data_IF_817261652764
#
_entry.id   IF_817261652764
#
_cell.length_a   1.000
_cell.length_b   1.000
_cell.length_c   1.000
_cell.angle_alpha   90.00
_cell.angle_beta   90.00
_cell.angle_gamma   90.00
#
_symmetry.space_group_name_H-M   'P 1'
#
loop_
_entity.id
_entity.type
_entity.pdbx_description
1 polymer ?
#
# COMPACT_ATOMS: atom_id res chain seq x y z
N UNK A 1 9.28 13.27 -2.97
CA UNK A 1 8.42 12.27 -2.34
C UNK A 1 7.83 11.60 -3.35
N UNK A 2 8.16 10.26 -3.04
CA UNK A 2 7.54 8.76 -4.09
C UNK A 2 6.48 8.49 -4.55
N UNK A 3 6.42 8.32 -5.63
CA UNK A 3 4.62 8.61 -6.45
C UNK A 3 4.02 7.25 -5.44
N UNK A 4 4.66 6.14 -5.29
CA UNK A 4 3.98 5.68 -3.95
C UNK A 4 3.65 6.19 -2.84
N UNK A 5 4.62 7.15 -2.02
CA UNK A 5 4.47 8.20 -0.99
C UNK A 5 2.84 8.57 -1.09
N UNK A 6 3.18 9.28 -2.44
CA UNK A 6 1.71 10.32 -2.38
C UNK A 6 0.37 9.81 -2.67
N UNK A 7 0.25 8.31 -3.56
CA UNK A 7 -1.18 7.67 -3.69
C UNK A 7 -1.40 6.97 -2.44
N UNK A 8 -0.50 6.86 -1.09
CA UNK A 8 -1.00 6.02 -0.11
C UNK A 8 -1.46 7.55 0.58
N UNK A 9 -0.76 8.65 0.98
CA UNK A 9 -1.26 9.84 1.53
C UNK A 9 -2.43 10.38 0.74
N UNK A 10 -2.95 10.03 -0.76
CA UNK A 10 -4.21 10.32 -1.20
C UNK A 10 -5.75 9.92 -1.14
N UNK A 11 -5.22 8.37 -0.49
CA UNK A 11 -5.70 7.31 0.07
C UNK A 11 -6.49 7.69 1.48
N UNK A 12 -5.28 7.65 2.22
CA UNK A 12 -5.97 8.32 3.93
C UNK A 12 -6.68 9.05 3.68
N UNK A 13 -6.84 10.55 3.07
CA UNK A 13 -7.44 11.47 2.97
C UNK A 13 -8.90 11.34 2.76
N UNK A 14 -8.97 10.47 1.22
CA UNK A 14 -10.09 9.88 0.72
C UNK A 14 -10.52 8.44 1.62
N UNK A 15 -9.97 8.45 2.84
CA UNK A 15 -10.96 7.30 4.04
C UNK A 15 -10.67 5.90 3.46
N UNK A 16 -9.91 5.51 2.27
CA UNK A 16 -9.86 4.32 1.62
C UNK A 16 -9.24 2.83 2.53
N UNK A 17 -8.38 3.52 3.51
CA UNK A 17 -7.83 2.39 4.37
C UNK A 17 -8.27 2.53 5.86
N UNK A 18 -8.59 1.30 6.21
CA UNK A 18 -8.05 0.50 8.21
C UNK A 18 -7.03 1.01 8.64
N UNK A 19 -6.98 0.41 10.04
CA UNK A 19 -5.71 -0.19 10.56
C UNK A 19 -4.71 -0.87 9.72
N UNK A 20 -5.47 -1.89 8.97
CA UNK A 20 -4.61 -2.36 8.00
C UNK A 20 -4.94 -1.99 6.57
N UNK A 21 -4.11 -2.51 5.74
CA UNK A 21 -4.24 -2.36 3.89
C UNK A 21 -3.58 -3.56 3.61
N UNK A 22 -3.78 -3.85 2.37
CA UNK A 22 -3.56 -4.83 1.59
C UNK A 22 -2.35 -3.79 0.73
N UNK A 23 -1.29 -4.57 0.80
CA UNK A 23 0.21 -3.95 0.00
C UNK A 23 0.54 -4.89 -1.24
N UNK A 24 0.69 -4.43 -2.32
CA UNK A 24 1.63 -5.53 -3.31
C UNK A 24 2.79 -4.74 -3.17
N UNK A 25 3.63 -5.89 -3.08
CA UNK A 25 5.32 -5.72 -2.63
C UNK A 25 5.66 -6.16 -3.94
N UNK A 26 7.18 -5.68 -4.58
CA UNK A 26 7.35 -5.83 -5.78
C UNK A 26 9.15 -6.00 -5.64
N UNK A 27 10.16 -6.94 -5.52
CA UNK A 27 11.45 -6.55 -5.10
C UNK A 27 11.85 -6.51 -3.46
N UNK A 28 10.78 -6.56 -2.62
CA UNK A 28 10.59 -6.87 -1.01
C UNK A 28 10.25 -5.49 -0.71
N UNK A 29 9.64 -4.65 -2.24
CA UNK A 29 9.41 -3.40 -1.27
C UNK A 29 8.30 -2.62 -1.62
N UNK A 30 7.20 -2.38 -0.98
CA UNK A 30 5.87 -1.77 -1.52
C UNK A 30 5.92 -0.97 -2.81
N UNK A 31 5.21 -1.42 -3.48
CA UNK A 31 4.73 -0.50 -4.94
C UNK A 31 3.28 -0.12 -4.74
N UNK A 32 2.30 -0.71 -4.28
CA UNK A 32 0.95 -0.26 -4.78
C UNK A 32 0.14 -0.82 -2.80
N UNK A 33 -1.31 -0.94 -3.58
CA UNK A 33 -2.07 -0.75 -2.53
C UNK A 33 -3.26 -1.84 -3.34
N UNK A 34 -3.69 -2.71 -2.87
CA UNK A 34 -5.36 -3.42 -3.37
C UNK A 34 -6.41 -2.46 -2.67
N UNK A 35 -7.31 -1.88 -3.20
CA UNK A 35 -8.67 -1.75 -2.74
C UNK A 35 -9.75 -2.97 -2.50
N UNK A 36 -10.65 -3.23 -1.99
CA UNK A 36 -11.83 -3.55 -1.29
C UNK A 36 -12.58 -3.88 -3.16
N UNK A 37 -12.80 -5.38 -3.31
CA UNK A 37 -13.34 -5.76 -4.47
C UNK A 37 -12.20 -5.55 -6.04
N UNK A 38 -11.00 -5.05 -5.75
CA UNK A 38 -10.00 -5.07 -6.66
C UNK A 38 -9.31 -6.90 -6.87
N UNK A 39 -8.55 -7.00 -7.72
CA UNK A 39 -8.46 -8.34 -8.64
C UNK A 39 -7.06 -8.26 -8.75
N UNK A 40 -6.67 -9.10 -7.32
CA UNK A 40 -4.63 -9.35 -7.38
C UNK A 40 -4.70 -10.25 -8.51
N UNK A 41 -3.68 -10.09 -9.16
CA UNK A 41 -2.77 -10.52 -10.18
C UNK A 41 -2.29 -12.09 -9.59
N UNK A 42 -2.34 -12.82 -10.89
CA UNK A 42 -1.38 -14.09 -10.10
C UNK A 42 0.19 -14.46 -9.50
N UNK A 43 0.97 -13.12 -9.77
CA UNK A 43 2.20 -12.73 -9.83
C UNK A 43 2.61 -11.94 -9.38
N UNK A 44 1.36 -11.13 -8.71
CA UNK A 44 1.60 -10.21 -7.44
C UNK A 44 1.36 -10.48 -6.38
N UNK A 45 2.82 -10.26 -5.18
CA UNK A 45 3.09 -10.38 -4.14
C UNK A 45 2.16 -10.03 -2.94
N UNK A 46 1.38 -10.23 -2.19
CA UNK A 46 0.44 -9.37 -1.61
C UNK A 46 0.44 -9.60 0.17
N UNK A 47 0.46 -8.92 0.91
CA UNK A 47 0.42 -8.68 2.45
C UNK A 47 -0.50 -8.40 2.95
N UNK A 48 -1.33 -8.18 3.91
CA UNK A 48 -1.87 -7.17 4.90
C UNK A 48 -0.83 -6.75 6.02
N UNK A 49 -1.13 -5.45 5.99
CA UNK A 49 -0.06 -5.22 6.98
C UNK A 49 -0.75 -3.86 7.57
N UNK A 50 0.08 -3.33 8.74
CA UNK A 50 -0.86 -1.92 9.50
C UNK A 50 -0.61 -0.83 8.31
N UNK A 51 -1.26 0.09 8.73
CA UNK A 51 -1.16 1.48 7.72
C UNK A 51 -0.22 2.43 8.61
N UNK A 52 0.23 1.79 9.86
CA UNK A 52 1.16 2.79 10.37
C UNK A 52 2.78 2.68 9.64
N UNK A 53 2.52 1.24 9.93
CA UNK A 53 4.31 1.00 9.36
C UNK A 53 4.94 0.75 7.86
N UNK A 54 3.69 0.73 7.20
CA UNK A 54 3.34 0.99 5.54
C UNK A 54 3.78 2.45 5.40
N UNK A 55 3.04 3.31 5.89
CA UNK A 55 3.32 4.49 5.76
C UNK A 55 5.07 4.81 5.98
N UNK A 56 5.71 4.40 7.37
CA UNK A 56 6.63 4.18 8.11
C UNK A 56 8.00 4.01 6.67
N UNK A 57 7.64 3.26 5.96
CA UNK A 57 8.22 2.51 5.63
C UNK A 57 8.47 3.04 3.97
N UNK A 58 7.37 3.45 3.71
CA UNK A 58 7.12 4.21 2.37
C UNK A 58 7.94 5.70 2.30
N UNK A 59 7.73 6.27 3.53
CA UNK A 59 8.38 7.54 3.89
C UNK A 59 10.17 7.53 3.85
N UNK A 60 10.80 6.44 3.85
CA UNK A 60 12.39 6.21 4.34
C UNK A 60 12.89 5.64 2.56
N UNK A 61 11.87 5.74 1.60
CA UNK A 61 11.79 5.42 0.03
C UNK A 61 13.13 6.75 -0.79
#
# INVERSE_FOLDING_TARGET
MSETYYIFVEGIENGWFSDFVQVVRKDGKIFDFVLPGEKVQPHEVVSIEKLDDVIKEISNY
#
